data_IF_501333504140
#
_entry.id   IF_501333504140
#
_cell.length_a   1.000
_cell.length_b   1.000
_cell.length_c   1.000
_cell.angle_alpha   90.00
_cell.angle_beta   90.00
_cell.angle_gamma   90.00
#
_symmetry.space_group_name_H-M   'P 1'
#
loop_
_entity.id
_entity.type
_entity.pdbx_description
1 polymer ?
#
# COMPACT_ATOMS: atom_id res chain seq x y z
N UNK A 1 3.87 -15.03 0.55
CA UNK A 1 3.71 -13.92 2.05
C UNK A 1 3.81 -12.64 0.90
N UNK A 2 3.14 -11.32 1.03
CA UNK A 2 3.74 -10.55 0.99
C UNK A 2 4.70 -10.03 2.03
N UNK A 3 5.93 -9.82 1.27
CA UNK A 3 6.92 -9.53 2.37
C UNK A 3 7.35 -10.39 2.90
N UNK A 4 8.33 -9.80 3.71
CA UNK A 4 9.62 -11.04 4.40
C UNK A 4 8.57 -11.94 5.57
N UNK A 5 9.44 -13.36 6.01
CA UNK A 5 9.03 -14.26 6.75
C UNK A 5 9.28 -13.97 8.27
N UNK A 6 10.35 -13.08 8.35
CA UNK A 6 10.93 -12.83 10.14
C UNK A 6 9.94 -12.32 11.12
N UNK A 7 8.90 -11.93 10.26
CA UNK A 7 8.09 -11.15 11.03
C UNK A 7 8.40 -9.46 11.63
N UNK A 8 9.49 -9.37 11.56
CA UNK A 8 10.58 -8.04 11.81
C UNK A 8 9.69 -6.94 10.83
N UNK A 9 9.37 -5.95 11.29
CA UNK A 9 9.11 -4.20 10.98
C UNK A 9 9.78 -3.29 10.32
N UNK A 10 9.21 -2.80 9.35
CA UNK A 10 10.96 -2.30 8.43
C UNK A 10 9.97 -1.50 7.22
N UNK A 11 10.48 -0.41 6.54
CA UNK A 11 10.67 0.53 5.31
C UNK A 11 10.79 -0.01 4.10
N UNK A 12 11.63 -0.92 4.30
CA UNK A 12 12.67 -2.20 2.73
C UNK A 12 10.87 -2.53 1.91
N UNK A 13 11.70 -2.50 0.38
CA UNK A 13 10.59 -3.37 -0.09
C UNK A 13 9.90 -4.32 0.38
N UNK A 14 10.60 -5.29 1.61
CA UNK A 14 10.38 -6.55 1.67
C UNK A 14 9.26 -6.66 3.34
N UNK A 15 10.05 -5.52 3.79
CA UNK A 15 9.40 -5.19 5.40
C UNK A 15 8.08 -4.34 5.32
N UNK A 16 7.06 -4.48 6.07
CA UNK A 16 5.84 -3.45 6.22
C UNK A 16 6.25 -2.74 8.07
N UNK A 17 5.35 -1.93 8.13
CA UNK A 17 4.89 -1.39 9.34
C UNK A 17 3.57 -1.32 9.71
N UNK A 18 3.35 -2.14 10.34
CA UNK A 18 1.56 -1.91 10.73
C UNK A 18 0.54 -1.72 9.72
N UNK A 19 0.92 -3.14 8.85
CA UNK A 19 -0.07 -3.12 8.01
C UNK A 19 -1.56 -3.47 8.35
N UNK A 20 -2.61 -2.59 7.69
CA UNK A 20 -4.12 -2.64 8.55
C UNK A 20 -4.75 -3.59 7.57
N UNK A 21 -4.55 -2.85 6.05
CA UNK A 21 -5.65 -3.84 5.04
C UNK A 21 -4.68 -4.09 3.79
N UNK A 22 -5.14 -5.17 2.94
CA UNK A 22 -5.09 -5.76 1.98
C UNK A 22 -6.47 -5.51 0.95
N UNK A 23 -5.85 -6.06 -0.20
CA UNK A 23 -6.68 -6.77 -1.69
C UNK A 23 -5.80 -7.01 -2.29
N UNK A 24 -6.62 -8.05 -3.55
CA UNK A 24 -5.73 -8.73 -4.50
C UNK A 24 -6.50 -8.96 -6.04
N UNK A 25 -5.44 -8.42 -7.12
CA UNK A 25 -6.67 -8.71 -8.12
C UNK A 25 -6.39 -9.66 -8.64
N UNK A 26 -7.13 -9.76 -10.15
CA UNK A 26 -7.20 -10.98 -11.09
C UNK A 26 -5.87 -11.95 -10.96
N UNK A 27 -4.86 -11.29 -11.20
CA UNK A 27 -3.40 -12.01 -11.55
C UNK A 27 -2.47 -12.30 -9.84
N UNK A 28 -3.57 -12.07 -9.24
CA UNK A 28 -2.99 -12.96 -7.50
C UNK A 28 -2.64 -11.89 -7.15
N UNK A 29 -2.08 -10.64 -7.83
CA UNK A 29 -1.11 -10.16 -6.80
C UNK A 29 -1.72 -8.64 -5.92
N UNK A 30 -0.46 -8.95 -4.54
CA UNK A 30 -1.53 -7.90 -3.62
C UNK A 30 -0.89 -7.06 -3.38
N UNK A 31 -1.98 -6.19 -2.96
CA UNK A 31 -1.97 -4.82 -2.48
C UNK A 31 -1.90 -4.21 -0.97
N UNK A 32 -1.34 -3.72 -0.33
CA UNK A 32 -0.94 -3.82 1.02
C UNK A 32 -1.34 -2.25 1.75
N UNK A 33 -1.67 -1.75 2.23
CA UNK A 33 -1.54 -0.69 2.61
C UNK A 33 -0.84 -0.74 3.84
N UNK A 34 0.50 -0.22 4.07
CA UNK A 34 1.70 -0.67 5.00
C UNK A 34 1.60 0.91 5.30
N UNK A 35 0.46 1.20 6.91
CA UNK A 35 -0.25 2.05 7.24
C UNK A 35 0.72 3.20 7.97
N UNK A 36 2.22 2.00 8.74
CA UNK A 36 2.84 2.85 9.34
C UNK A 36 3.56 3.72 8.92
N UNK A 37 4.23 3.37 7.45
CA UNK A 37 4.80 3.71 6.21
C UNK A 37 4.75 4.94 4.86
N UNK A 38 3.10 4.73 5.43
CA UNK A 38 2.52 6.22 4.67
C UNK A 38 2.42 5.77 3.24
N UNK A 39 1.82 4.59 3.08
CA UNK A 39 2.21 3.85 1.43
C UNK A 39 1.11 2.79 1.45
N UNK A 40 1.25 2.71 0.43
CA UNK A 40 0.45 1.21 -0.38
C UNK A 40 1.87 0.47 -0.84
N UNK A 41 1.90 -0.74 -0.67
CA UNK A 41 2.67 -1.76 -1.54
C UNK A 41 2.34 -2.77 -2.33
N UNK A 42 2.73 -2.80 -3.79
CA UNK A 42 2.34 -4.17 -4.58
C UNK A 42 3.15 -5.49 -4.44
N UNK A 43 2.91 -6.07 -4.13
CA UNK A 43 3.58 -7.77 -4.40
C UNK A 43 3.04 -8.46 -5.39
N UNK A 44 3.77 -8.72 -6.17
CA UNK A 44 3.78 -9.24 -7.83
C UNK A 44 2.78 -11.04 -6.83
N UNK A 45 2.79 -11.87 -7.64
CA UNK A 45 2.06 -13.49 -7.37
C UNK A 45 3.39 -13.92 -7.33
N UNK A 46 3.65 -14.69 -5.99
CA UNK A 46 4.91 -15.23 -5.56
C UNK A 46 6.24 -14.45 -5.49
N UNK A 47 6.11 -13.06 -5.65
CA UNK A 47 7.44 -11.80 -4.98
C UNK A 47 7.30 -11.79 -3.43
N UNK A 48 8.29 -11.62 -3.13
CA UNK A 48 8.53 -10.79 -1.79
C UNK A 48 8.73 -9.64 -1.79
N UNK A 49 9.80 -9.38 -2.49
CA UNK A 49 9.87 -7.70 -2.87
C UNK A 49 8.32 -6.87 -3.13
N UNK A 50 7.92 -5.63 -2.71
CA UNK A 50 6.69 -5.05 -3.16
C UNK A 50 7.78 -3.51 -3.65
N UNK A 51 6.54 -3.46 -4.09
CA UNK A 51 7.13 -1.73 -5.12
C UNK A 51 5.91 -1.19 -4.33
N UNK A 52 6.56 0.44 -4.22
CA UNK A 52 5.12 1.32 -3.62
C UNK A 52 4.39 2.04 -4.99
N UNK A 53 3.34 1.87 -4.72
CA UNK A 53 2.56 2.10 -5.85
C UNK A 53 1.68 3.51 -5.43
N UNK A 54 1.35 3.94 -3.74
CA UNK A 54 0.62 5.12 -3.59
C UNK A 54 1.62 5.44 -2.50
N UNK A 55 1.73 6.54 -2.09
CA UNK A 55 2.39 7.38 -1.47
C UNK A 55 3.78 7.61 -1.17
N UNK A 56 4.81 8.28 -0.12
CA UNK A 56 6.25 7.92 -0.28
C UNK A 56 6.86 7.34 0.78
N UNK A 57 7.46 6.60 0.99
CA UNK A 57 7.92 5.42 2.51
C UNK A 57 8.43 6.59 3.43
N UNK A 58 7.71 6.05 4.29
CA UNK A 58 8.22 7.41 5.48
C UNK A 58 7.79 8.68 5.35
N UNK A 59 7.04 9.14 4.70
CA UNK A 59 6.43 10.91 4.54
C UNK A 59 5.16 10.43 4.25
N UNK A 60 5.14 10.83 5.54
CA UNK A 60 3.02 11.59 5.59
C UNK A 60 2.97 12.96 5.11
N UNK A 61 1.83 12.79 4.42
CA UNK A 61 1.33 14.39 4.07
C UNK A 61 0.17 14.57 3.00
N UNK A 62 -0.15 15.90 2.90
CA UNK A 62 -1.55 16.11 2.58
C UNK A 62 -1.82 16.38 1.13
N UNK A 63 -0.46 15.94 0.21
CA UNK A 63 -0.65 16.29 -0.96
C UNK A 63 -1.23 15.41 -1.79
N UNK A 64 -1.56 15.47 -3.11
CA UNK A 64 -2.03 14.30 -3.91
C UNK A 64 -1.04 12.80 -4.13
N UNK A 65 -0.01 13.51 -3.83
CA UNK A 65 0.84 12.45 -3.35
C UNK A 65 1.58 11.49 -2.46
N UNK A 66 1.36 12.64 -1.66
CA UNK A 66 1.40 11.82 0.54
C UNK A 66 -0.10 10.90 0.86
N UNK A 67 0.09 10.15 1.51
CA UNK A 67 -0.70 9.29 2.17
C UNK A 67 -0.30 10.20 4.09
N UNK A 68 -1.54 9.86 4.58
CA UNK A 68 -1.65 10.15 5.93
C UNK A 68 -2.14 9.05 6.75
N UNK A 69 -1.46 8.09 6.88
CA UNK A 69 -1.93 6.76 7.80
C UNK A 69 -3.23 6.01 6.77
N UNK A 70 -2.54 5.58 6.01
CA UNK A 70 -3.56 5.09 4.77
C UNK A 70 -4.52 3.25 5.57
N UNK A 71 -5.88 3.53 5.97
CA UNK A 71 -6.02 1.83 6.52
C UNK A 71 -6.67 1.00 5.82
N UNK A 72 -7.57 1.89 4.44
CA UNK A 72 -8.32 1.00 3.87
C UNK A 72 -7.57 0.96 2.06
N UNK A 73 -7.56 -0.18 1.15
CA UNK A 73 -7.47 -0.15 0.14
C UNK A 73 -8.09 -1.26 -0.84
N UNK A 74 -8.93 -0.29 -1.85
CA UNK A 74 -9.39 -0.91 -2.68
C UNK A 74 -9.40 -1.20 -3.84
N UNK A 75 -9.78 -2.21 -5.17
CA UNK A 75 -9.22 -1.82 -6.43
C UNK A 75 -10.55 -1.81 -7.21
N UNK A 76 -11.07 -1.12 -8.38
CA UNK A 76 -11.66 -1.46 -9.36
C UNK A 76 -11.32 -2.36 -10.39
N UNK A 77 -12.73 -2.41 -11.39
CA UNK A 77 -11.68 -3.85 -12.63
C UNK A 77 -11.02 -3.24 -13.38
N UNK A 78 -10.33 -2.05 -13.65
CA UNK A 78 -9.64 -1.76 -14.24
C UNK A 78 -8.08 -1.61 -13.53
N UNK A 79 -8.30 -1.74 -12.16
CA UNK A 79 -7.21 -1.93 -11.04
C UNK A 79 -6.76 -0.41 -10.81
N UNK A 80 -7.07 0.73 -10.96
CA UNK A 80 -7.67 1.48 -10.22
C UNK A 80 -7.39 1.51 -8.78
N UNK A 81 -6.28 1.99 -7.81
CA UNK A 81 -6.67 1.52 -6.31
C UNK A 81 -6.73 2.86 -5.67
N UNK A 82 -8.22 2.72 -5.16
CA UNK A 82 -8.37 3.54 -3.92
C UNK A 82 -8.10 3.46 -2.79
N UNK A 83 -7.46 4.66 -2.03
CA UNK A 83 -7.06 4.45 -0.52
C UNK A 83 -7.50 5.26 0.21
N UNK A 84 -8.24 4.79 1.59
CA UNK A 84 -8.72 5.75 2.20
C UNK A 84 -6.87 6.64 3.04
N UNK A 85 -6.94 7.67 2.86
CA UNK A 85 -6.16 8.15 3.47
C UNK A 85 -6.99 9.04 4.91
N UNK A 86 -6.45 8.28 5.65
CA UNK A 86 -7.60 8.02 7.00
C UNK A 86 -7.40 9.63 7.64
N UNK A 87 -6.22 9.97 7.94
CA UNK A 87 -5.94 11.28 9.28
C UNK A 87 -6.16 12.47 8.20
N UNK A 88 -5.74 12.02 6.87
CA UNK A 88 -6.79 13.67 5.75
C UNK A 88 -7.67 13.43 5.63
N UNK A 89 -9.06 12.48 6.40
CA UNK A 89 -10.16 12.89 5.94
C UNK A 89 -10.70 12.43 4.42
N UNK A 90 -9.90 11.69 3.61
CA UNK A 90 -10.45 11.68 2.44
C UNK A 90 -9.85 10.30 1.78
N UNK A 91 -10.78 10.08 0.61
CA UNK A 91 -10.52 8.74 -0.36
C UNK A 91 -9.46 9.36 -1.54
N UNK A 92 -8.45 8.94 -1.84
CA UNK A 92 -7.65 9.33 -2.73
C UNK A 92 -7.57 7.97 -4.06
N UNK A 93 -7.47 8.49 -5.29
CA UNK A 93 -7.51 7.24 -6.60
C UNK A 93 -6.19 7.40 -6.97
N UNK A 94 -5.42 6.84 -7.40
CA UNK A 94 -4.04 5.93 -7.74
C UNK A 94 -4.61 5.28 -9.18
N UNK A 95 -4.42 6.02 -10.41
CA UNK A 95 -4.70 5.26 -11.45
C UNK A 95 -3.24 3.91 -11.62
N UNK A 96 -3.50 2.94 -12.48
CA UNK A 96 -2.75 2.03 -12.84
C UNK A 96 -1.55 2.22 -13.95
N UNK A 97 -0.12 2.08 -13.39
CA UNK A 97 0.71 2.67 -14.54
C UNK A 97 0.67 1.33 -15.21
#
# INVERSE_FOLDING_TARGET
VAGDISGASGSTSTLLNMPVSLTVDYMSNVYVADTGNSRVQLFLAGQLNGTTVAGVTGVSGTTSSLLGIPYGVALDSQLNLYVADTTNYRVQMFLRH
#
